data_IF_339397842792
#
_entry.id   IF_339397842792
#
_cell.length_a   1.000
_cell.length_b   1.000
_cell.length_c   1.000
_cell.angle_alpha   90.00
_cell.angle_beta   90.00
_cell.angle_gamma   90.00
#
_symmetry.space_group_name_H-M   'P 1'
#
loop_
_entity.id
_entity.type
_entity.pdbx_description
1 polymer ?
#
# COMPACT_ATOMS: atom_id res chain seq x y z
N UNK A 1 -18.88 51.16 -5.17
CA UNK A 1 -17.30 50.54 -4.83
C UNK A 1 -17.91 49.03 -3.68
N UNK A 2 -18.38 48.12 -4.50
CA UNK A 2 -19.12 46.67 -3.38
C UNK A 2 -17.36 46.55 -2.99
N UNK A 3 -17.06 46.65 -1.81
CA UNK A 3 -16.43 46.10 -0.74
C UNK A 3 -16.45 44.47 -0.50
N UNK A 4 -16.05 43.13 -1.62
CA UNK A 4 -16.02 42.27 -1.39
C UNK A 4 -15.77 41.78 -0.31
N UNK A 5 -16.00 41.24 0.98
CA UNK A 5 -15.84 40.77 1.96
C UNK A 5 -15.05 39.01 2.19
N UNK A 6 -13.68 39.68 1.90
CA UNK A 6 -13.02 38.50 1.67
C UNK A 6 -12.57 37.12 2.89
N UNK A 7 -12.85 37.78 4.33
CA UNK A 7 -12.52 37.37 5.59
C UNK A 7 -13.54 36.42 5.80
N UNK A 8 -14.73 36.15 5.42
CA UNK A 8 -15.40 34.71 5.56
C UNK A 8 -15.34 33.89 4.69
N UNK A 9 -14.72 34.21 3.14
CA UNK A 9 -14.08 32.94 2.58
C UNK A 9 -12.48 32.35 3.24
N UNK A 10 -11.75 33.70 3.13
CA UNK A 10 -10.47 32.99 3.82
C UNK A 10 -10.28 31.81 5.38
N UNK A 11 -12.10 32.12 6.43
CA UNK A 11 -11.98 31.29 7.19
C UNK A 11 -12.25 30.17 7.23
N UNK A 12 -13.05 30.02 6.05
CA UNK A 12 -13.91 28.98 5.69
C UNK A 12 -12.97 28.01 5.17
N UNK A 13 -11.93 28.62 4.58
CA UNK A 13 -10.60 28.05 4.09
C UNK A 13 -9.90 27.31 5.02
N UNK A 14 -9.56 27.86 5.82
CA UNK A 14 -8.39 27.99 6.92
C UNK A 14 -9.44 26.32 8.01
N UNK A 15 -10.86 26.69 8.19
CA UNK A 15 -11.37 25.61 8.93
C UNK A 15 -11.50 24.20 8.47
N UNK A 16 -11.32 24.46 6.87
CA UNK A 16 -11.38 22.90 6.23
C UNK A 16 -10.32 22.36 5.97
N UNK A 17 -8.81 22.99 5.98
CA UNK A 17 -7.25 22.97 5.72
C UNK A 17 -7.48 21.86 7.39
N UNK A 18 -7.76 22.70 8.47
CA UNK A 18 -7.40 22.06 9.95
C UNK A 18 -7.86 20.62 10.00
N UNK A 19 -8.69 20.13 9.38
CA UNK A 19 -9.52 18.78 10.18
C UNK A 19 -8.25 17.45 9.69
N UNK A 20 -7.11 17.71 8.74
CA UNK A 20 -6.28 16.91 7.84
C UNK A 20 -4.83 16.69 8.91
N UNK A 21 -4.76 17.17 9.92
CA UNK A 21 -3.61 17.57 11.20
C UNK A 21 -4.36 16.86 12.40
N UNK A 22 -5.08 16.02 12.75
CA UNK A 22 -5.43 15.49 14.16
C UNK A 22 -4.57 14.00 14.21
N UNK A 23 -3.32 13.78 14.78
CA UNK A 23 -2.97 12.35 14.81
C UNK A 23 -4.02 11.72 15.72
N UNK A 24 -3.45 10.73 15.93
CA UNK A 24 -4.29 9.19 15.78
C UNK A 24 -2.73 8.02 16.46
N UNK A 25 -3.47 7.38 17.55
CA UNK A 25 -1.67 6.26 17.86
C UNK A 25 -2.70 4.99 16.65
N UNK A 26 -1.70 4.99 15.75
CA UNK A 26 -2.20 3.64 14.49
C UNK A 26 -1.78 2.34 15.66
N UNK A 27 -2.57 1.50 15.94
CA UNK A 27 -2.78 0.44 17.01
C UNK A 27 -2.76 -1.56 16.35
N UNK A 28 -3.07 -1.23 15.00
CA UNK A 28 -3.48 -2.52 14.28
C UNK A 28 -3.65 -1.85 12.69
N UNK A 29 -2.94 -3.26 12.22
CA UNK A 29 -3.32 -3.12 10.32
C UNK A 29 -3.60 -4.63 10.45
N UNK A 30 -5.40 -4.51 9.94
CA UNK A 30 -6.07 -5.46 9.64
C UNK A 30 -5.86 -5.67 8.00
N UNK A 31 -5.95 -7.17 7.16
CA UNK A 31 -6.25 -7.05 5.71
C UNK A 31 -7.44 -8.11 5.55
N UNK A 32 -8.55 -7.81 5.25
CA UNK A 32 -9.85 -8.17 4.21
C UNK A 32 -9.17 -8.54 2.88
N UNK A 33 -9.55 -9.76 2.43
CA UNK A 33 -9.35 -10.49 1.09
C UNK A 33 -7.99 -10.85 0.42
N UNK A 34 -7.24 -11.10 1.35
CA UNK A 34 -5.89 -11.70 0.99
C UNK A 34 -6.30 -12.75 0.67
N UNK A 35 -5.36 -14.09 -0.22
CA UNK A 35 -5.79 -15.45 -0.85
C UNK A 35 -4.21 -16.42 -0.74
N UNK A 36 -3.53 -15.52 -1.64
CA UNK A 36 -2.08 -16.23 -1.26
C UNK A 36 -1.11 -15.43 -0.73
N UNK A 37 -1.28 -14.29 -0.69
CA UNK A 37 -0.03 -13.32 0.06
C UNK A 37 -0.59 -13.21 1.44
N UNK A 38 0.47 -13.69 2.53
CA UNK A 38 0.18 -14.12 3.72
C UNK A 38 1.02 -12.41 4.30
N UNK A 39 -0.08 -11.50 5.43
CA UNK A 39 -0.20 -10.82 6.18
C UNK A 39 1.18 -10.50 6.77
N UNK A 40 1.89 -11.33 7.01
CA UNK A 40 3.80 -11.14 7.74
C UNK A 40 4.59 -10.65 6.43
N UNK A 41 4.46 -10.82 5.13
CA UNK A 41 5.01 -10.23 4.02
C UNK A 41 5.04 -9.06 3.80
N UNK A 42 3.95 -8.17 4.37
CA UNK A 42 3.32 -6.67 4.31
C UNK A 42 3.72 -6.31 5.65
N UNK A 43 4.26 -6.82 6.63
CA UNK A 43 4.45 -6.00 7.95
C UNK A 43 5.83 -5.28 7.32
N UNK A 44 6.38 -5.14 6.60
CA UNK A 44 7.34 -4.20 5.96
C UNK A 44 7.37 -2.32 5.85
N UNK A 45 5.82 -3.03 5.21
CA UNK A 45 4.69 -1.68 4.85
C UNK A 45 4.10 -0.68 5.97
N UNK A 46 3.81 -1.58 7.21
CA UNK A 46 2.98 -0.43 8.21
C UNK A 46 3.59 -0.94 9.39
N UNK A 47 4.57 -2.01 9.70
CA UNK A 47 5.16 -2.26 10.86
C UNK A 47 5.40 -1.19 11.57
N UNK A 48 6.27 -0.06 10.60
CA UNK A 48 7.04 0.68 11.55
C UNK A 48 5.60 2.26 12.18
N UNK A 49 4.43 1.83 11.82
CA UNK A 49 3.77 2.91 12.30
C UNK A 49 2.86 2.66 13.45
N UNK A 50 2.92 1.37 13.90
CA UNK A 50 2.38 0.43 14.83
C UNK A 50 2.85 1.17 16.35
N UNK A 51 1.83 1.34 17.05
CA UNK A 51 1.80 2.55 18.27
C UNK A 51 2.06 3.45 18.36
N UNK A 52 2.90 4.25 17.05
CA UNK A 52 3.22 5.51 17.28
C UNK A 52 2.18 6.19 17.10
N UNK A 53 1.88 7.78 17.03
CA UNK A 53 0.81 8.97 16.93
C UNK A 53 1.35 9.41 15.34
N UNK A 54 0.34 9.28 14.33
CA UNK A 54 0.44 9.09 13.02
C UNK A 54 -0.71 10.03 12.46
N UNK A 55 -0.18 10.54 11.26
CA UNK A 55 -1.85 11.24 10.41
C UNK A 55 -2.19 10.18 9.36
N UNK A 56 -2.56 11.15 8.84
CA UNK A 56 -3.05 10.95 7.27
C UNK A 56 -2.14 10.29 6.65
N UNK A 57 -0.93 11.31 6.41
CA UNK A 57 0.37 10.84 5.30
C UNK A 57 0.82 9.59 5.74
N UNK A 58 0.88 9.10 6.94
CA UNK A 58 0.93 8.02 7.42
C UNK A 58 0.20 6.85 6.65
N UNK A 59 -1.31 6.85 7.04
CA UNK A 59 -1.97 6.08 5.84
C UNK A 59 -1.70 5.90 4.22
N UNK A 60 -1.90 6.90 4.19
CA UNK A 60 -1.23 7.05 2.75
C UNK A 60 -0.12 6.86 1.92
N UNK A 61 1.58 6.47 2.39
CA UNK A 61 2.18 6.05 2.70
C UNK A 61 2.50 4.59 2.79
N UNK A 62 1.32 3.94 3.84
CA UNK A 62 1.19 2.28 4.18
C UNK A 62 0.58 2.15 2.27
N UNK A 63 -0.62 2.88 2.29
CA UNK A 63 -1.57 2.48 0.66
C UNK A 63 -0.26 2.61 -0.62
N UNK A 64 0.33 3.53 -0.81
CA UNK A 64 1.85 3.73 -1.42
C UNK A 64 1.92 3.26 -1.72
N UNK A 65 2.57 2.54 -0.71
CA UNK A 65 3.82 1.14 -0.50
C UNK A 65 3.20 -0.25 -0.92
N UNK A 66 1.52 -0.15 -0.87
CA UNK A 66 1.50 -1.90 -0.93
C UNK A 66 0.70 -1.94 -2.15
N UNK A 67 0.53 -0.37 -3.43
CA UNK A 67 0.53 -0.30 -4.31
C UNK A 67 1.71 -0.75 -5.01
N UNK A 68 2.94 -0.24 -4.79
CA UNK A 68 4.19 -0.44 -5.07
C UNK A 68 4.70 -1.95 -5.13
N UNK A 69 4.05 -2.71 -4.00
CA UNK A 69 4.40 -3.88 -4.15
C UNK A 69 3.59 -4.65 -5.47
N UNK A 70 3.01 -4.11 -5.83
CA UNK A 70 1.72 -4.43 -7.19
C UNK A 70 1.18 -5.74 -7.00
N UNK A 71 0.65 -6.53 -5.99
CA UNK A 71 0.43 -7.53 -5.65
C UNK A 71 -1.41 -7.32 -5.68
N UNK A 72 -2.13 -6.23 -5.79
CA UNK A 72 -3.18 -5.91 -5.42
C UNK A 72 -4.24 -5.68 -7.05
N UNK A 73 -4.74 -5.66 -7.13
CA UNK A 73 -5.74 -4.73 -8.23
C UNK A 73 -6.87 -4.08 -8.12
N UNK A 74 -7.15 -3.61 -6.49
CA UNK A 74 -7.69 -2.85 -5.85
C UNK A 74 -7.69 -2.73 -4.44
N UNK A 75 -7.21 -1.83 -3.79
CA UNK A 75 -6.80 -1.55 -2.36
C UNK A 75 -7.82 -0.38 -1.76
N UNK A 76 -8.68 -0.39 -0.82
CA UNK A 76 -9.36 0.41 0.01
C UNK A 76 -9.20 -0.10 1.13
N UNK A 77 -9.55 1.42 2.13
CA UNK A 77 -8.94 1.57 3.43
C UNK A 77 -10.21 2.08 3.99
N UNK A 78 -10.66 1.36 5.81
CA UNK A 78 -11.50 2.29 6.58
C UNK A 78 -9.90 2.36 7.97
N UNK A 79 -10.53 3.39 8.33
CA UNK A 79 -10.03 3.59 9.95
C UNK A 79 -11.39 3.38 10.81
N UNK A 80 -10.89 2.49 11.94
CA UNK A 80 -12.02 2.10 12.55
C UNK A 80 -11.40 2.40 14.17
N UNK A 81 -12.54 3.82 15.14
CA UNK A 81 -11.82 3.42 17.03
C UNK A 81 -12.03 2.17 17.22
N UNK A 82 -10.91 2.11 18.75
CA UNK A 82 -10.55 1.40 19.28
C UNK A 82 -11.90 1.78 19.94
N UNK A 83 -12.61 1.02 20.52
CA UNK A 83 -13.54 1.10 21.80
C UNK A 83 -12.83 1.41 23.29
N UNK A 84 -13.60 2.38 23.57
CA UNK A 84 -13.11 3.16 24.97
C UNK A 84 -11.64 4.03 24.89
N UNK A 85 -10.84 4.17 23.23
CA UNK A 85 -10.27 5.30 23.15
C UNK A 85 -10.16 5.58 21.64
N UNK A 86 -10.55 7.29 22.16
CA UNK A 86 -11.30 8.07 21.16
C UNK A 86 -9.26 8.55 19.95
N UNK A 87 -8.56 7.84 20.55
CA UNK A 87 -7.28 8.47 20.36
C UNK A 87 -6.57 7.52 19.42
N UNK A 88 -6.78 6.07 19.42
CA UNK A 88 -6.38 5.14 18.84
C UNK A 88 -7.62 4.34 17.64
N UNK A 89 -6.69 3.95 16.54
CA UNK A 89 -7.44 3.58 15.34
C UNK A 89 -6.75 2.07 14.79
N UNK A 90 -7.73 1.18 14.42
CA UNK A 90 -6.95 0.39 13.64
C UNK A 90 -7.61 0.53 12.04
N UNK A 91 -6.29 0.42 11.13
CA UNK A 91 -6.29 0.47 9.77
C UNK A 91 -7.27 -0.92 9.46
N UNK A 92 -8.15 -1.04 8.37
CA UNK A 92 -8.63 -1.80 8.04
C UNK A 92 -8.68 -2.02 6.54
N UNK A 93 -7.35 -2.84 5.84
CA UNK A 93 -7.53 -2.19 4.32
C UNK A 93 -7.99 -4.05 3.99
N UNK A 94 -8.53 -3.28 2.66
CA UNK A 94 -9.32 -4.46 2.12
C UNK A 94 -8.96 -4.25 0.88
N UNK A 95 -8.45 -5.72 0.36
CA UNK A 95 -7.62 -5.92 -0.87
C UNK A 95 -7.84 -6.74 -1.77
N UNK A 96 -8.04 -6.52 -2.87
CA UNK A 96 -8.47 -7.66 -4.04
C UNK A 96 -6.78 -8.11 -4.90
N UNK A 97 -6.93 -9.06 -4.41
CA UNK A 97 -5.53 -9.67 -5.15
C UNK A 97 -5.32 -9.51 -6.79
N UNK A 98 -4.03 -9.63 -7.11
CA UNK A 98 -4.10 -9.91 -8.85
C UNK A 98 -4.28 -11.23 -8.82
N UNK A 99 -4.84 -11.54 -10.54
CA UNK A 99 -4.80 -13.37 -10.69
C UNK A 99 -3.27 -14.08 -10.03
N UNK A 100 -3.60 -15.43 -9.50
CA UNK A 100 -2.16 -15.75 -8.97
C UNK A 100 -1.12 -16.48 -10.37
N UNK A 101 -0.30 -16.36 -10.42
CA UNK A 101 0.84 -16.86 -11.25
C UNK A 101 0.72 -18.52 -11.83
N UNK A 102 -0.08 -18.77 -12.99
CA UNK A 102 -0.29 -19.94 -13.11
C UNK A 102 0.96 -20.68 -13.54
N UNK A 103 2.10 -20.05 -14.04
CA UNK A 103 2.85 -20.81 -14.86
C UNK A 103 4.55 -19.68 -15.02
N UNK A 104 5.27 -20.36 -14.85
CA UNK A 104 6.43 -19.29 -15.11
C UNK A 104 7.50 -19.62 -16.03
N UNK A 105 7.52 -19.53 -17.29
CA UNK A 105 8.41 -19.90 -18.46
C UNK A 105 9.46 -18.71 -19.01
N UNK A 106 10.64 -19.38 -18.88
CA UNK A 106 11.74 -18.20 -19.79
C UNK A 106 11.79 -18.83 -20.94
N UNK A 107 12.01 -18.32 -22.00
CA UNK A 107 12.55 -18.54 -23.42
C UNK A 107 13.41 -17.11 -23.69
N UNK A 108 14.67 -17.64 -23.96
CA UNK A 108 16.08 -16.84 -24.18
C UNK A 108 16.40 -17.47 -25.91
N UNK A 109 16.49 -16.23 -26.23
CA UNK A 109 16.65 -16.05 -27.82
C UNK A 109 17.73 -14.77 -28.00
N UNK A 110 19.12 -15.69 -28.37
CA UNK A 110 20.38 -14.26 -28.10
C UNK A 110 21.32 -15.06 -28.24
N UNK A 111 22.66 -14.23 -28.15
CA UNK A 111 24.22 -14.74 -28.55
C UNK A 111 24.52 -16.18 -27.48
N UNK A 112 23.79 -15.93 -26.34
CA UNK A 112 24.50 -16.58 -25.05
C UNK A 112 25.15 -16.32 -24.63
N UNK A 113 25.82 -15.15 -24.16
CA UNK A 113 26.65 -14.85 -23.61
C UNK A 113 26.39 -14.64 -21.67
N UNK A 114 25.22 -15.39 -21.24
CA UNK A 114 25.13 -15.29 -20.12
C UNK A 114 24.40 -16.76 -20.06
N UNK A 115 24.65 -17.27 -19.07
CA UNK A 115 24.22 -18.84 -18.43
C UNK A 115 22.75 -18.51 -18.43
N UNK A 116 21.81 -19.83 -18.83
CA UNK A 116 20.25 -19.86 -19.00
C UNK A 116 20.18 -19.43 -17.44
N UNK A 117 20.77 -20.35 -16.41
CA UNK A 117 20.87 -20.65 -14.89
C UNK A 117 20.82 -19.33 -14.17
N UNK A 118 21.71 -18.26 -14.48
CA UNK A 118 21.62 -16.72 -13.84
C UNK A 118 20.53 -16.19 -14.70
N UNK A 119 20.13 -16.52 -15.37
CA UNK A 119 18.64 -15.58 -15.83
C UNK A 119 17.80 -16.33 -15.32
N UNK A 120 17.39 -17.13 -15.36
CA UNK A 120 16.13 -17.99 -14.36
C UNK A 120 16.67 -17.88 -12.37
N UNK A 121 17.63 -17.42 -12.08
CA UNK A 121 17.96 -16.84 -11.09
C UNK A 121 17.21 -15.60 -10.84
N UNK A 122 17.53 -14.74 -11.59
CA UNK A 122 16.87 -13.07 -11.71
C UNK A 122 15.50 -13.29 -11.88
N UNK A 123 14.59 -14.15 -11.77
CA UNK A 123 12.91 -14.12 -12.07
C UNK A 123 12.86 -14.69 -10.28
N UNK A 124 11.57 -13.48 -9.77
CA UNK A 124 11.72 -13.62 -8.25
C UNK A 124 10.00 -13.47 -8.71
N UNK A 125 8.88 -13.61 -9.39
CA UNK A 125 7.62 -13.98 -9.52
C UNK A 125 7.74 -15.71 -9.02
N UNK A 126 6.45 -15.80 -8.33
CA UNK A 126 6.03 -17.11 -7.77
C UNK A 126 4.40 -17.53 -8.35
N UNK A 127 4.91 -19.22 -8.55
CA UNK A 127 3.76 -19.47 -9.01
C UNK A 127 2.98 -20.01 -8.12
N UNK A 128 1.85 -20.21 -8.05
CA UNK A 128 0.32 -20.10 -7.16
C UNK A 128 -0.02 -18.72 -5.96
N UNK A 129 1.13 -17.87 -6.57
CA UNK A 129 1.30 -16.69 -5.76
C UNK A 129 0.54 -15.60 -6.75
N UNK A 130 -0.12 -14.53 -5.94
CA UNK A 130 -0.55 -13.33 -6.36
C UNK A 130 0.31 -12.69 -7.52
N UNK A 131 0.12 -12.40 -8.98
CA UNK A 131 1.17 -11.97 -9.78
C UNK A 131 1.44 -10.58 -9.09
N UNK A 132 2.75 -10.12 -9.03
CA UNK A 132 3.33 -8.52 -8.25
C UNK A 132 3.98 -8.10 -9.99
N UNK A 133 3.29 -6.99 -10.42
CA UNK A 133 3.80 -5.92 -11.45
C UNK A 133 5.42 -5.34 -10.77
N UNK A 134 5.55 -5.33 -9.33
CA UNK A 134 7.28 -5.13 -8.92
C UNK A 134 8.13 -5.96 -9.41
N UNK A 135 7.60 -7.45 -8.91
CA UNK A 135 8.99 -8.88 -9.06
C UNK A 135 8.48 -8.77 -10.81
N UNK A 136 7.66 -8.48 -11.27
CA UNK A 136 7.62 -8.71 -12.94
C UNK A 136 8.90 -8.09 -13.57
N UNK A 137 8.73 -6.75 -13.15
CA UNK A 137 9.86 -5.73 -13.32
C UNK A 137 11.15 -5.89 -12.75
N UNK A 138 11.39 -6.40 -11.93
CA UNK A 138 12.78 -7.19 -10.36
C UNK A 138 13.20 -7.81 -11.46
N UNK A 139 12.37 -8.52 -12.33
CA UNK A 139 12.82 -10.19 -12.70
C UNK A 139 13.33 -9.93 -14.25
N UNK A 140 13.51 -8.72 -14.65
CA UNK A 140 14.01 -8.63 -16.17
C UNK A 140 14.85 -6.94 -16.15
N UNK A 141 14.67 -6.29 -15.13
CA UNK A 141 15.89 -5.47 -14.90
C UNK A 141 17.56 -6.21 -14.65
#
# INVERSE_FOLDING_TARGET
>A
MRKTSVLPILTALFVFISSILFGFVLRDVQFEGLKTINKNELVSVYGAYIGKDVNMYAIEDIISQLEEFGYFKDIQYVLEDVPGKENEKVLVIKVVENEPVSQVSLEIVGPGLIAKETLQSSITLQEGKAFSFGKFWESIS
#
